data_IF_067133093514
#
_entry.id   IF_067133093514
#
_cell.length_a   1.000
_cell.length_b   1.000
_cell.length_c   1.000
_cell.angle_alpha   90.00
_cell.angle_beta   90.00
_cell.angle_gamma   90.00
#
_symmetry.space_group_name_H-M   'P 1'
#
loop_
_entity.id
_entity.type
_entity.pdbx_description
1 polymer ?
#
# COMPACT_ATOMS: atom_id res chain seq x y z
N UNK A 1 2.31 14.81 13.06
CA UNK A 1 2.95 13.19 13.19
C UNK A 1 3.08 12.64 12.08
N UNK A 2 2.81 12.84 10.65
CA UNK A 2 2.92 12.16 9.11
C UNK A 2 3.95 12.32 8.72
N UNK A 3 4.90 13.30 8.99
CA UNK A 3 5.72 13.96 8.28
C UNK A 3 7.30 13.27 9.45
N UNK A 4 7.06 13.55 10.67
CA UNK A 4 7.56 13.27 11.65
C UNK A 4 8.35 11.46 11.50
N UNK A 5 7.37 10.73 11.31
CA UNK A 5 7.03 9.18 10.97
C UNK A 5 8.08 8.87 9.21
N UNK A 6 7.55 9.71 8.42
CA UNK A 6 8.33 9.87 7.34
C UNK A 6 9.93 9.87 7.45
N UNK A 7 10.31 10.99 8.09
CA UNK A 7 11.68 11.41 8.33
C UNK A 7 12.46 10.30 8.99
N UNK A 8 11.51 9.63 9.97
CA UNK A 8 12.08 8.44 11.04
C UNK A 8 12.53 7.02 10.21
N UNK A 9 11.65 7.09 8.93
CA UNK A 9 11.58 6.15 8.54
C UNK A 9 12.45 5.85 7.07
N UNK A 10 12.88 7.17 6.73
CA UNK A 10 13.77 7.67 5.90
C UNK A 10 15.28 7.66 6.26
N UNK A 11 15.09 7.46 7.60
CA UNK A 11 16.44 7.71 8.16
C UNK A 11 17.18 9.11 8.35
N UNK A 12 16.53 10.15 7.88
CA UNK A 12 16.44 11.28 8.13
C UNK A 12 17.05 11.86 9.15
N UNK A 13 15.95 11.47 10.50
CA UNK A 13 15.81 11.89 11.77
C UNK A 13 15.18 10.73 12.64
N UNK A 14 16.18 10.52 13.75
CA UNK A 14 15.86 9.35 14.65
C UNK A 14 14.59 10.40 15.68
N UNK A 15 14.19 9.34 16.02
CA UNK A 15 13.06 9.85 17.10
C UNK A 15 12.45 8.87 18.25
N UNK A 16 13.11 8.60 19.41
CA UNK A 16 13.08 7.68 20.08
C UNK A 16 11.57 7.30 20.59
N UNK A 17 10.61 8.24 20.60
CA UNK A 17 9.76 7.66 20.89
C UNK A 17 8.21 6.91 19.35
N UNK A 18 9.07 7.40 18.27
CA UNK A 18 8.52 6.26 17.49
C UNK A 18 9.42 4.88 17.49
N UNK A 19 9.89 4.44 18.11
CA UNK A 19 10.73 3.66 17.78
C UNK A 19 10.19 2.10 18.32
N UNK A 20 9.29 1.75 19.23
CA UNK A 20 8.29 1.17 19.66
C UNK A 20 7.23 0.77 18.44
N UNK A 21 6.92 2.21 17.67
CA UNK A 21 5.41 2.42 16.88
C UNK A 21 5.53 2.44 15.48
N UNK A 22 7.35 2.19 15.49
CA UNK A 22 7.35 2.21 13.51
C UNK A 22 8.22 0.97 13.40
N UNK A 23 8.20 0.06 13.05
CA UNK A 23 9.02 -1.59 12.88
C UNK A 23 9.71 -1.97 11.83
N UNK A 24 10.70 -1.48 11.49
CA UNK A 24 11.56 -1.04 10.51
C UNK A 24 11.71 -3.09 10.28
N UNK A 25 11.26 -3.41 8.52
CA UNK A 25 10.91 -4.65 8.27
C UNK A 25 12.79 -4.83 7.94
N UNK A 26 13.39 -6.26 8.50
CA UNK A 26 14.47 -6.54 7.85
C UNK A 26 14.72 -6.85 6.19
N UNK A 27 14.24 -5.85 5.51
CA UNK A 27 14.26 -5.40 3.47
C UNK A 27 14.67 -4.75 3.34
N UNK A 28 15.57 -4.15 2.55
CA UNK A 28 16.06 -3.19 1.57
C UNK A 28 15.56 -3.07 0.47
N UNK A 29 14.78 -2.50 0.00
CA UNK A 29 14.51 -2.37 -1.51
C UNK A 29 14.31 -1.24 -2.43
N UNK A 30 15.98 -1.07 -2.74
CA UNK A 30 16.64 0.31 -3.48
C UNK A 30 15.61 0.50 -4.64
N UNK A 31 15.09 2.05 -5.16
CA UNK A 31 14.44 2.00 -6.04
C UNK A 31 15.62 2.46 -7.35
N UNK A 32 14.84 2.09 -8.60
CA UNK A 32 15.96 2.30 -9.85
C UNK A 32 15.49 3.63 -9.98
N UNK A 33 17.25 4.46 -11.01
CA UNK A 33 17.35 5.33 -11.01
C UNK A 33 16.12 6.12 -11.49
N UNK A 34 14.99 5.60 -12.79
CA UNK A 34 14.00 6.29 -13.36
C UNK A 34 13.24 6.77 -11.54
N UNK A 35 12.95 5.93 -10.69
CA UNK A 35 12.07 6.42 -9.86
C UNK A 35 12.71 7.72 -9.24
N UNK A 36 14.28 7.62 -9.60
CA UNK A 36 14.64 9.00 -8.90
C UNK A 36 14.17 10.26 -9.48
N UNK A 37 14.43 9.94 -10.40
CA UNK A 37 14.31 11.24 -11.82
C UNK A 37 12.60 11.39 -11.95
N UNK A 38 12.00 10.38 -11.35
CA UNK A 38 9.88 10.73 -11.27
C UNK A 38 10.00 11.46 -10.33
N UNK A 39 10.77 11.28 -9.23
CA UNK A 39 10.45 11.77 -8.06
C UNK A 39 10.76 13.34 -8.29
N UNK A 40 12.25 13.90 -8.58
CA UNK A 40 12.10 14.71 -9.02
C UNK A 40 11.72 15.59 -9.85
N UNK A 41 10.90 14.70 -11.27
CA UNK A 41 9.84 15.08 -11.76
C UNK A 41 8.34 15.82 -10.92
N UNK A 42 8.12 15.36 -10.18
CA UNK A 42 7.09 15.10 -9.35
C UNK A 42 6.73 16.51 -8.62
N UNK A 43 7.81 16.58 -7.63
CA UNK A 43 8.78 17.51 -6.68
C UNK A 43 7.81 18.92 -7.85
N UNK A 44 8.58 18.79 -9.08
CA UNK A 44 8.65 20.07 -9.99
C UNK A 44 7.33 20.58 -10.00
N UNK A 45 6.67 19.20 -10.71
CA UNK A 45 5.32 19.38 -11.29
C UNK A 45 4.50 17.75 -10.72
N UNK A 46 3.55 18.00 -10.12
CA UNK A 46 2.73 16.35 -9.88
C UNK A 46 2.36 16.09 -11.22
N UNK A 47 1.83 16.39 -12.25
CA UNK A 47 1.51 16.26 -13.31
C UNK A 47 2.54 15.45 -14.20
N UNK A 48 4.07 15.54 -13.65
CA UNK A 48 4.67 14.56 -14.26
C UNK A 48 4.67 12.51 -13.54
N UNK A 49 3.55 12.87 -12.95
CA UNK A 49 3.17 11.23 -12.72
C UNK A 49 2.76 10.81 -13.95
N UNK A 50 1.52 11.24 -14.51
CA UNK A 50 0.92 11.35 -15.80
C UNK A 50 1.88 10.91 -17.18
N UNK A 51 3.03 12.18 -17.16
CA UNK A 51 3.30 12.27 -18.34
C UNK A 51 4.80 10.79 -18.21
N UNK A 52 4.89 9.98 -17.16
CA UNK A 52 5.58 8.96 -16.82
C UNK A 52 4.72 7.33 -17.16
N UNK A 53 3.83 7.64 -17.09
CA UNK A 53 3.23 6.92 -17.35
C UNK A 53 2.90 5.61 -18.82
N UNK A 54 2.47 4.93 -19.22
CA UNK A 54 2.75 4.55 -20.68
C UNK A 54 0.44 4.84 -21.33
N UNK A 55 0.52 5.45 -22.26
CA UNK A 55 -0.81 5.92 -22.59
C UNK A 55 -1.81 4.08 -22.72
N UNK A 56 -1.12 3.39 -22.77
CA UNK A 56 -2.02 2.00 -22.79
C UNK A 56 -2.56 1.80 -21.57
N UNK A 57 -3.65 1.95 -21.24
CA UNK A 57 -4.61 0.99 -20.57
C UNK A 57 -4.77 -0.29 -20.41
N UNK A 58 -4.81 -0.80 -18.99
CA UNK A 58 -5.09 -2.37 -19.33
C UNK A 58 -6.29 -2.36 -18.56
N UNK A 59 -7.18 -3.55 -18.70
CA UNK A 59 -8.16 -3.94 -17.53
C UNK A 59 -8.07 -3.96 -16.49
N UNK A 60 -8.23 -4.13 -15.39
CA UNK A 60 -8.23 -4.61 -14.10
C UNK A 60 -8.93 -5.62 -14.18
N UNK A 61 -8.41 -6.70 -13.64
CA UNK A 61 -9.10 -8.36 -13.13
C UNK A 61 -9.89 -8.01 -12.50
N UNK A 62 -11.32 -8.29 -13.23
CA UNK A 62 -12.64 -8.54 -11.84
C UNK A 62 -12.54 -9.93 -11.27
N UNK A 63 -12.72 -10.16 -10.22
CA UNK A 63 -12.92 -10.96 -8.99
C UNK A 63 -14.16 -11.47 -8.60
N UNK A 64 -15.10 -12.06 -9.82
CA UNK A 64 -16.53 -12.23 -9.47
C UNK A 64 -16.76 -13.60 -9.10
N UNK A 65 -17.19 -14.09 -8.45
CA UNK A 65 -18.20 -15.49 -8.40
C UNK A 65 -18.99 -15.18 -9.13
N UNK A 66 -20.04 -14.20 -9.06
CA UNK A 66 -21.28 -14.11 -9.95
C UNK A 66 -20.90 -13.06 -10.85
N UNK A 67 -21.69 -13.03 -12.08
CA UNK A 67 -21.85 -12.26 -13.46
C UNK A 67 -22.12 -10.29 -12.95
N UNK A 68 -23.31 -10.11 -11.92
CA UNK A 68 -24.22 -8.98 -11.71
C UNK A 68 -23.25 -8.63 -10.26
N UNK A 69 -22.08 -8.86 -9.82
CA UNK A 69 -21.49 -8.69 -8.32
C UNK A 69 -20.04 -8.32 -8.77
N UNK A 70 -19.55 -7.81 -9.57
CA UNK A 70 -18.37 -7.38 -9.61
C UNK A 70 -17.90 -6.85 -8.41
N UNK A 71 -16.70 -7.26 -7.91
CA UNK A 71 -15.71 -6.46 -6.72
C UNK A 71 -14.84 -5.37 -7.78
N UNK A 72 -15.03 -3.98 -7.04
CA UNK A 72 -14.27 -2.98 -7.75
C UNK A 72 -12.84 -3.19 -6.56
N UNK A 73 -11.84 -3.49 -6.27
CA UNK A 73 -10.90 -3.46 -5.59
C UNK A 73 -10.18 -2.08 -5.98
N UNK A 74 -10.03 -1.34 -7.27
CA UNK A 74 -9.78 -0.44 -7.61
C UNK A 74 -10.24 0.74 -7.89
N UNK A 75 -9.57 1.90 -7.58
CA UNK A 75 -10.39 3.23 -7.89
C UNK A 75 -10.91 3.74 -9.30
N UNK A 76 -10.61 2.75 -9.97
CA UNK A 76 -11.09 2.67 -11.90
C UNK A 76 -11.29 1.19 -12.11
N UNK A 77 -11.70 1.04 -13.51
CA UNK A 77 -12.07 0.10 -14.13
C UNK A 77 -10.67 -0.89 -15.12
N UNK A 78 -10.21 -0.02 -15.72
CA UNK A 78 -8.86 0.23 -16.15
C UNK A 78 -7.67 0.80 -15.11
N UNK A 79 -5.93 0.71 -15.53
CA UNK A 79 -5.27 1.28 -14.92
C UNK A 79 -3.86 1.28 -15.90
N UNK A 80 -3.00 2.05 -16.22
CA UNK A 80 -1.70 1.89 -16.63
C UNK A 80 -0.42 1.07 -15.91
N UNK A 81 0.49 0.99 -16.96
CA UNK A 81 1.98 1.14 -15.86
C UNK A 81 3.08 2.14 -16.23
N UNK A 82 3.97 2.20 -16.09
CA UNK A 82 4.96 3.08 -15.84
C UNK A 82 5.66 3.02 -17.14
N UNK A 83 6.24 3.84 -17.88
CA UNK A 83 7.00 3.61 -19.08
C UNK A 83 8.00 2.74 -19.50
N UNK A 84 8.96 2.94 -17.89
CA UNK A 84 9.92 2.61 -17.55
C UNK A 84 9.53 0.83 -16.60
N UNK A 85 10.22 0.18 -17.38
CA UNK A 85 10.18 -0.96 -17.24
C UNK A 85 10.62 -1.85 -15.50
N UNK A 86 12.11 -1.07 -15.58
CA UNK A 86 12.54 -0.96 -13.71
C UNK A 86 11.53 -0.39 -12.81
N UNK A 87 10.62 0.44 -13.04
CA UNK A 87 9.96 1.09 -12.12
C UNK A 87 8.76 -0.04 -11.81
N UNK A 88 8.22 -0.76 -12.94
CA UNK A 88 7.25 -1.74 -12.81
C UNK A 88 7.59 -2.91 -12.14
N UNK A 89 8.90 -3.42 -12.11
CA UNK A 89 9.41 -4.95 -11.68
C UNK A 89 9.94 -4.17 -9.98
N UNK A 90 10.47 -2.72 -9.66
CA UNK A 90 10.98 -2.68 -8.73
C UNK A 90 9.33 -3.01 -7.71
N UNK A 91 8.43 -2.02 -8.16
CA UNK A 91 7.20 -2.12 -7.51
C UNK A 91 6.36 -3.38 -7.37
N UNK A 92 6.70 -4.43 -8.38
CA UNK A 92 6.34 -5.94 -7.87
C UNK A 92 6.59 -6.42 -7.13
N UNK A 93 8.48 -6.31 -7.31
CA UNK A 93 9.15 -7.03 -6.43
C UNK A 93 9.23 -6.14 -4.61
N UNK A 94 8.60 -5.07 -4.57
CA UNK A 94 8.46 -4.40 -3.31
C UNK A 94 7.25 -5.31 -2.79
N UNK A 95 5.68 -5.56 -3.76
CA UNK A 95 4.72 -6.28 -3.07
C UNK A 95 5.43 -7.91 -2.60
N UNK A 96 5.98 -8.39 -3.84
CA UNK A 96 6.36 -9.87 -3.29
C UNK A 96 7.71 -10.22 -2.33
N UNK A 97 7.27 -9.18 -1.90
CA UNK A 97 8.87 -8.99 -0.52
C UNK A 97 8.40 -8.94 0.88
N UNK A 98 7.12 -8.25 0.93
CA UNK A 98 6.07 -8.03 2.29
C UNK A 98 6.11 -8.82 2.47
N UNK A 99 5.37 -10.69 2.37
CA UNK A 99 5.03 -11.69 3.51
C UNK A 99 6.32 -12.05 4.15
N UNK A 100 7.27 -12.15 3.47
CA UNK A 100 8.75 -12.52 4.33
C UNK A 100 9.17 -11.62 4.59
N UNK A 101 9.51 -10.36 4.49
CA UNK A 101 9.91 -9.31 5.13
C UNK A 101 9.24 -8.96 7.28
N UNK A 102 7.47 -9.39 6.62
CA UNK A 102 6.60 -9.26 7.78
C UNK A 102 6.92 -10.71 8.73
N UNK A 103 7.03 -11.72 7.95
CA UNK A 103 7.32 -13.00 9.26
C UNK A 103 8.37 -12.93 9.73
N UNK A 104 9.81 -12.72 8.69
CA UNK A 104 11.02 -12.21 9.67
C UNK A 104 10.82 -11.37 10.69
N UNK A 105 9.95 -10.61 10.69
CA UNK A 105 9.96 -9.35 11.71
C UNK A 105 9.45 -10.12 13.23
N UNK A 106 8.46 -10.72 12.76
CA UNK A 106 7.82 -11.89 13.33
C UNK A 106 6.43 -11.28 14.08
N UNK A 107 5.98 -10.56 12.75
CA UNK A 107 4.37 -9.82 12.96
C UNK A 107 3.77 -10.63 12.32
N UNK A 108 2.35 -10.08 12.22
CA UNK A 108 1.44 -11.05 11.66
C UNK A 108 1.16 -11.42 10.50
N UNK A 109 0.71 -12.71 10.31
CA UNK A 109 1.16 -12.75 8.74
C UNK A 109 0.38 -12.05 7.95
N UNK A 110 1.16 -11.79 6.66
CA UNK A 110 0.92 -11.36 5.59
C UNK A 110 0.89 -12.09 3.97
N UNK A 111 -0.37 -12.38 3.30
CA UNK A 111 -0.45 -13.10 2.02
C UNK A 111 -0.74 -11.82 0.86
N UNK A 112 -0.32 -12.39 -0.33
CA UNK A 112 -0.49 -11.52 -1.31
C UNK A 112 -1.85 -12.14 -2.00
N UNK A 113 -2.85 -11.44 -1.58
CA UNK A 113 -3.99 -11.71 -2.68
C UNK A 113 -5.16 -10.83 -2.25
N UNK A 114 -6.14 -10.26 -3.36
CA UNK A 114 -7.28 -9.52 -3.25
C UNK A 114 -7.77 -8.90 -2.06
N UNK A 115 -7.98 -9.90 -0.71
CA UNK A 115 -8.36 -10.06 0.63
C UNK A 115 -7.31 -9.41 1.78
N UNK A 116 -5.89 -9.96 1.48
CA UNK A 116 -5.14 -9.52 2.43
C UNK A 116 -4.27 -8.21 1.68
N UNK A 117 -3.04 -8.37 1.19
CA UNK A 117 -2.30 -7.39 0.40
C UNK A 117 -2.37 -7.19 -1.23
N UNK A 118 -2.67 -6.81 -1.28
CA UNK A 118 -3.01 -5.95 -3.40
C UNK A 118 -3.15 -4.46 -3.35
N UNK A 119 -3.02 -3.85 -2.94
CA UNK A 119 -3.78 -2.44 -2.53
C UNK A 119 -2.05 -1.87 -1.96
N UNK A 120 -2.17 -0.73 -2.33
CA UNK A 120 -1.55 0.69 -2.04
C UNK A 120 -1.67 2.32 -2.70
N UNK A 121 -1.37 3.20 -1.98
CA UNK A 121 -1.56 4.27 -2.19
C UNK A 121 0.35 5.08 -2.37
N UNK A 122 0.80 5.47 -3.80
CA UNK A 122 1.72 6.09 -4.35
C UNK A 122 1.54 8.12 -3.70
N UNK A 123 2.08 8.30 -3.03
CA UNK A 123 2.69 9.58 -2.39
C UNK A 123 3.73 10.58 -2.48
N UNK A 124 4.30 11.77 -2.77
CA UNK A 124 4.80 12.52 -2.88
C UNK A 124 5.30 13.38 -0.81
N UNK A 125 5.97 12.64 -0.52
CA UNK A 125 6.41 13.26 0.95
C UNK A 125 7.60 14.68 1.05
N UNK A 126 6.64 15.81 0.59
CA UNK A 126 7.65 16.99 0.60
C UNK A 126 8.74 17.09 2.00
N UNK A 127 8.13 16.67 3.18
CA UNK A 127 9.51 16.93 4.46
C UNK A 127 10.12 15.52 4.05
N UNK A 128 10.56 14.47 3.19
CA UNK A 128 11.83 14.05 2.67
C UNK A 128 12.35 14.47 1.51
N UNK A 129 11.33 14.95 1.02
CA UNK A 129 11.47 14.68 -1.06
C UNK A 129 11.96 13.84 -1.99
N UNK A 130 11.18 12.93 -1.23
CA UNK A 130 10.59 11.41 -1.80
C UNK A 130 9.31 11.50 -2.25
N UNK A 131 9.67 10.02 -2.97
CA UNK A 131 8.39 9.53 -3.53
C UNK A 131 7.87 8.28 -2.24
N UNK A 132 7.03 7.94 -0.93
CA UNK A 132 6.41 6.97 -0.71
C UNK A 132 5.20 6.39 -1.14
N UNK A 133 5.19 5.08 -0.34
CA UNK A 133 4.33 4.06 -1.02
C UNK A 133 3.58 3.64 0.71
N UNK A 134 2.17 3.65 0.76
CA UNK A 134 1.79 3.07 1.96
C UNK A 134 0.51 2.11 1.44
N UNK A 135 0.76 0.97 2.05
CA UNK A 135 0.19 -0.28 1.47
C UNK A 135 -0.59 -0.25 2.87
N UNK A 136 -1.63 -1.02 2.63
CA UNK A 136 -2.64 -1.75 3.43
C UNK A 136 -3.14 -3.59 3.42
N UNK A 137 -2.16 -4.15 4.22
CA UNK A 137 -2.56 -5.55 4.45
C UNK A 137 -4.05 -6.07 4.98
N UNK A 138 -5.24 -7.10 4.91
CA UNK A 138 -5.67 -7.18 5.87
C UNK A 138 -6.64 -6.23 5.26
N UNK A 139 -6.88 -6.10 4.08
CA UNK A 139 -8.08 -5.08 3.34
C UNK A 139 -9.46 -5.36 3.70
N UNK A 140 -10.37 -7.07 3.41
CA UNK A 140 -10.95 -7.49 3.61
C UNK A 140 -11.53 -8.69 4.07
N UNK A 141 -11.18 -8.43 5.30
CA UNK A 141 -11.38 -9.89 6.35
C UNK A 141 -13.39 -10.54 6.17
N UNK A 142 -13.02 -11.25 6.29
CA UNK A 142 -14.78 -12.41 6.28
C UNK A 142 -14.83 -11.48 6.90
N UNK A 143 -16.57 -11.68 6.77
CA UNK A 143 -17.85 -11.41 7.67
C UNK A 143 -17.75 -12.25 8.80
N UNK A 144 -18.22 -12.06 10.36
CA UNK A 144 -17.99 -13.16 11.42
C UNK A 144 -18.84 -12.38 12.53
N UNK A 145 -20.02 -12.71 12.64
CA UNK A 145 -21.07 -11.76 13.67
C UNK A 145 -20.48 -11.30 15.08
N UNK A 146 -19.64 -13.02 15.15
CA UNK A 146 -19.05 -12.26 16.48
C UNK A 146 -17.97 -11.14 16.79
N UNK A 147 -16.71 -11.19 15.83
CA UNK A 147 -15.63 -10.73 15.82
C UNK A 147 -15.34 -9.28 14.70
N UNK A 148 -16.41 -9.52 13.93
CA UNK A 148 -16.61 -8.83 12.44
C UNK A 148 -17.77 -8.64 11.89
N UNK A 149 -19.12 -8.14 11.86
CA UNK A 149 -20.30 -7.94 11.77
C UNK A 149 -19.67 -6.34 10.67
N UNK A 150 -19.14 -6.35 10.10
CA UNK A 150 -19.14 -5.18 8.84
C UNK A 150 -19.33 -5.96 7.58
N UNK A 151 -19.81 -5.94 6.54
CA UNK A 151 -20.45 -5.89 5.56
C UNK A 151 -19.50 -5.12 4.48
N UNK A 152 -18.27 -5.52 3.96
CA UNK A 152 -17.45 -4.81 2.78
C UNK A 152 -17.75 -4.93 1.63
N UNK A 153 -18.85 -5.33 1.85
CA UNK A 153 -19.34 -5.67 0.02
C UNK A 153 -18.82 -6.93 -1.09
N UNK A 154 -18.78 -6.96 -2.19
CA UNK A 154 -19.05 -8.03 -3.01
C UNK A 154 -16.97 -8.08 -2.86
N UNK A 155 -16.50 -7.41 -2.61
CA UNK A 155 -14.92 -7.52 -2.39
C UNK A 155 -14.50 -8.49 -0.92
N UNK A 156 -15.41 -8.86 -0.43
CA UNK A 156 -15.12 -9.08 0.95
C UNK A 156 -15.65 -11.01 0.88
N UNK A 157 -16.24 -11.05 -0.54
CA UNK A 157 -17.17 -12.43 -1.03
C UNK A 157 -16.13 -13.04 -0.88
N UNK A 158 -16.31 -14.47 -0.40
CA UNK A 158 -15.33 -15.37 -0.21
C UNK A 158 -13.87 -15.15 0.39
N UNK A 159 -13.59 -14.37 0.89
CA UNK A 159 -13.15 -14.33 1.95
C UNK A 159 -12.19 -15.26 2.94
N UNK A 160 -11.00 -15.51 3.14
CA UNK A 160 -11.04 -16.43 4.69
C UNK A 160 -9.90 -15.87 5.47
N UNK A 161 -9.64 -14.39 5.20
CA UNK A 161 -9.29 -13.93 5.96
C UNK A 161 -10.18 -13.32 7.06
N UNK A 162 -8.86 -14.20 8.45
CA UNK A 162 -10.05 -13.92 9.47
C UNK A 162 -9.76 -12.71 10.28
N UNK A 163 -10.27 -11.56 10.78
CA UNK A 163 -10.25 -10.52 11.31
C UNK A 163 -9.84 -10.45 13.17
N UNK A 164 -8.75 -9.54 13.04
CA UNK A 164 -7.69 -10.28 14.28
C UNK A 164 -7.06 -8.41 14.71
N UNK A 165 -7.49 -8.24 16.20
CA UNK A 165 -6.80 -7.01 16.76
C UNK A 165 -5.64 -6.59 16.19
N UNK A 166 -4.85 -7.51 16.76
CA UNK A 166 -3.55 -7.73 16.03
C UNK A 166 -2.70 -7.43 14.73
N UNK A 167 -3.75 -8.05 14.16
CA UNK A 167 -3.40 -8.08 12.43
C UNK A 167 -3.99 -6.42 11.73
N UNK A 168 -5.03 -6.06 12.72
CA UNK A 168 -5.46 -4.81 12.25
C UNK A 168 -4.16 -3.59 12.68
N UNK A 169 -3.56 -3.76 13.95
CA UNK A 169 -3.09 -2.85 14.38
C UNK A 169 -1.84 -2.75 13.93
N UNK A 170 -0.91 -3.77 12.75
CA UNK A 170 0.15 -4.15 11.89
C UNK A 170 -0.32 -4.01 10.79
N UNK A 171 -1.77 -3.80 10.28
CA UNK A 171 -1.68 -3.86 8.84
C UNK A 171 -1.16 -2.31 7.96
N UNK A 172 -0.88 -1.66 8.33
CA UNK A 172 -0.16 -0.23 8.11
C UNK A 172 1.14 -0.40 7.77
N UNK A 173 1.59 -0.50 6.00
CA UNK A 173 2.70 -0.58 6.14
C UNK A 173 3.38 0.95 5.19
N UNK A 174 4.99 1.37 5.39
CA UNK A 174 5.16 2.18 4.48
C UNK A 174 6.45 2.11 4.06
N UNK A 175 6.60 2.02 2.62
CA UNK A 175 8.03 2.29 1.89
C UNK A 175 8.03 3.65 1.99
N UNK A 176 9.55 3.85 2.23
CA UNK A 176 9.98 5.36 1.59
C UNK A 176 11.72 4.94 1.72
N UNK A 177 12.33 5.93 0.49
CA UNK A 177 14.00 5.68 1.09
C UNK A 177 14.45 4.80 1.13
N UNK A 178 13.94 3.45 0.47
CA UNK A 178 14.54 2.07 0.44
C UNK A 178 14.31 1.13 1.45
N UNK A 179 13.37 1.67 2.58
CA UNK A 179 13.17 1.17 4.09
C UNK A 179 11.76 0.84 3.76
N UNK A 180 11.12 0.03 4.05
CA UNK A 180 9.74 -0.67 4.36
C UNK A 180 10.26 -0.85 5.98
N UNK A 181 8.57 -0.42 6.57
CA UNK A 181 8.39 0.02 7.58
C UNK A 181 6.91 -0.82 7.92
N UNK A 182 6.47 -1.21 9.15
CA UNK A 182 5.05 -1.64 9.60
C UNK A 182 4.62 -0.29 10.75
N UNK A 183 3.81 -0.02 10.87
CA UNK A 183 2.95 0.84 11.59
C UNK A 183 1.95 0.44 12.46
N UNK A 184 2.54 0.27 13.75
CA UNK A 184 1.78 0.12 14.79
C UNK A 184 1.00 1.23 15.40
N UNK A 185 -0.56 0.29 15.09
CA UNK A 185 -1.47 0.99 15.60
C UNK A 185 -2.76 1.08 16.51
N UNK A 186 -2.17 -0.40 17.64
CA UNK A 186 -2.54 -0.53 18.97
C UNK A 186 -3.40 0.99 19.21
N UNK A 187 -4.26 0.82 20.91
CA UNK A 187 -4.71 1.70 21.66
C UNK A 187 -3.59 2.69 21.94
N UNK A 188 -2.53 1.78 22.49
CA UNK A 188 -1.72 2.39 23.73
C UNK A 188 -0.39 3.20 22.33
N UNK A 189 -0.62 3.39 21.17
CA UNK A 189 0.53 3.59 20.02
C UNK A 189 0.56 5.06 19.56
N UNK A 190 1.59 5.96 20.10
CA UNK A 190 1.61 7.12 19.54
C UNK A 190 1.27 7.79 18.26
N UNK A 191 0.86 6.79 17.09
CA UNK A 191 1.00 6.86 15.86
C UNK A 191 -0.87 6.90 15.69
N UNK A 192 -1.64 6.98 16.93
CA UNK A 192 -3.42 6.59 16.76
C UNK A 192 -3.57 7.74 16.25
N UNK A 193 -2.85 9.11 16.37
CA UNK A 193 -4.30 10.30 16.00
C UNK A 193 -3.80 10.23 14.32
N UNK A 194 -2.96 9.33 13.38
CA UNK A 194 -3.03 9.24 12.15
C UNK A 194 -3.91 8.09 11.52
N UNK A 195 -5.12 7.55 12.52
CA UNK A 195 -6.30 6.89 11.90
C UNK A 195 -7.52 8.22 11.61
N UNK A 196 -7.73 7.25 10.48
CA UNK A 196 -8.53 8.31 9.57
C UNK A 196 -9.94 7.96 10.62
N UNK A 197 -10.44 9.62 10.58
CA UNK A 197 -11.99 9.55 11.20
C UNK A 197 -12.97 8.40 11.13
N UNK A 198 -13.43 7.26 11.72
CA UNK A 198 -14.52 6.66 11.28
C UNK A 198 -13.80 4.95 10.59
N UNK A 199 -12.72 5.27 10.32
CA UNK A 199 -11.65 3.72 10.36
C UNK A 199 -11.10 3.06 11.57
N UNK A 200 -11.14 3.76 12.41
CA UNK A 200 -10.57 3.50 13.47
C UNK A 200 -10.79 1.81 13.71
N UNK A 201 -11.75 0.67 13.75
CA UNK A 201 -12.00 -0.48 13.45
C UNK A 201 -11.07 -1.04 12.70
N UNK A 202 -10.64 -0.95 11.28
CA UNK A 202 -9.63 -1.39 10.42
C UNK A 202 -8.47 -0.45 10.43
N UNK A 203 -8.27 0.43 11.60
CA UNK A 203 -7.02 1.14 11.62
C UNK A 203 -6.33 1.95 10.42
N UNK A 204 -6.90 2.67 9.65
CA UNK A 204 -6.82 2.92 8.18
C UNK A 204 -6.24 4.11 8.17
N UNK A 205 -5.06 4.33 8.65
CA UNK A 205 -3.92 5.59 7.92
C UNK A 205 -4.57 6.23 6.18
N UNK A 206 -4.81 7.38 6.07
CA UNK A 206 -4.91 7.87 5.03
C UNK A 206 -3.24 8.77 4.13
N UNK A 207 -3.17 8.14 2.89
CA UNK A 207 -1.44 8.92 2.30
C UNK A 207 -1.54 9.99 2.25
N UNK A 208 -2.85 11.11 2.44
CA UNK A 208 -2.99 12.50 2.81
C UNK A 208 -2.25 12.56 3.93
N UNK A 209 -2.63 12.42 4.64
CA UNK A 209 -1.56 12.55 6.28
C UNK A 209 -0.27 12.40 6.01
N UNK A 210 0.34 11.56 5.08
CA UNK A 210 1.87 11.17 5.04
C UNK A 210 2.31 12.39 3.77
N UNK A 211 1.59 12.47 2.96
CA UNK A 211 2.05 13.47 2.01
C UNK A 211 0.91 13.59 1.24
N UNK A 212 1.51 14.08 -0.46
CA UNK A 212 0.63 14.58 -1.60
C UNK A 212 0.02 13.07 -1.95
N UNK A 213 -1.11 12.71 -2.40
CA UNK A 213 -1.94 11.75 -2.98
C UNK A 213 -0.80 11.65 -4.72
N UNK A 214 -1.03 10.74 -5.21
CA UNK A 214 -0.79 10.54 -6.25
C UNK A 214 -1.57 9.79 -7.55
N UNK A 215 -1.41 8.10 -7.10
CA UNK A 215 -2.53 7.35 -7.27
C UNK A 215 -1.99 6.22 -6.63
N UNK A 216 -3.20 5.25 -7.09
CA UNK A 216 -3.54 3.64 -6.49
C UNK A 216 -2.42 2.83 -7.13
N UNK A 217 -1.64 1.89 -6.15
CA UNK A 217 -0.52 0.97 -6.69
C UNK A 217 -1.81 -0.17 -6.48
N UNK A 218 -1.82 -1.19 -7.60
CA UNK A 218 -3.03 -2.50 -7.68
C UNK A 218 -2.00 -3.78 -7.74
N UNK A 219 -1.57 -4.19 -7.29
CA UNK A 219 -1.04 -5.74 -7.33
C UNK A 219 -1.44 -6.96 -7.44
N UNK A 220 -1.87 -7.89 -8.23
CA UNK A 220 -2.75 -8.82 -8.20
C UNK A 220 -1.75 -10.05 -8.33
N UNK A 221 -1.36 -10.77 -7.56
CA UNK A 221 -0.80 -12.05 -7.20
C UNK A 221 -1.47 -13.14 -8.03
N UNK A 222 -2.60 -13.13 -8.00
CA UNK A 222 -3.42 -14.50 -8.66
C UNK A 222 -3.47 -14.42 -9.81
N UNK A 223 -2.86 -13.68 -10.96
CA UNK A 223 -2.36 -13.54 -12.36
C UNK A 223 -1.39 -14.19 -12.33
N UNK A 224 -1.63 -15.57 -12.12
CA UNK A 224 -0.35 -16.66 -12.39
C UNK A 224 0.69 -16.83 -14.07
N UNK A 225 -0.45 -16.29 -14.63
CA UNK A 225 -0.07 -16.65 -16.27
C UNK A 225 0.43 -15.12 -16.64
N UNK A 226 0.89 -13.95 -15.33
CA UNK A 226 1.47 -12.87 -16.09
C UNK A 226 3.00 -12.99 -15.38
N UNK A 227 4.04 -11.84 -15.81
CA UNK A 227 4.77 -11.81 -15.20
C UNK A 227 4.74 -10.56 -13.90
N UNK A 228 5.59 -10.73 -13.21
CA UNK A 228 5.76 -9.57 -12.08
C UNK A 228 4.98 -8.04 -12.05
N UNK A 229 5.29 -7.44 -12.81
CA UNK A 229 5.53 -6.70 -13.65
C UNK A 229 4.36 -6.13 -14.04
N UNK A 230 3.95 -7.51 -14.89
CA UNK A 230 2.41 -7.00 -15.42
C UNK A 230 0.98 -7.08 -14.69
N UNK A 231 1.31 -7.48 -13.28
CA UNK A 231 0.19 -8.12 -12.38
C UNK A 231 -0.18 -6.24 -11.69
N UNK A 232 0.94 -5.71 -12.02
CA UNK A 232 0.63 -4.31 -11.07
C UNK A 232 -0.58 -3.40 -12.20
N UNK A 233 -0.77 -2.55 -11.48
CA UNK A 233 -2.02 -1.79 -12.33
C UNK A 233 -1.93 -0.42 -11.74
N UNK A 234 -1.43 1.29 -12.33
CA UNK A 234 -1.31 2.19 -10.94
C UNK A 234 -2.86 3.14 -11.87
N UNK A 235 -3.80 3.36 -11.29
CA UNK A 235 -4.84 4.06 -10.92
C UNK A 235 -4.85 5.69 -10.56
N UNK A 236 -4.96 6.63 -11.77
CA UNK A 236 -4.66 8.11 -10.97
C UNK A 236 -6.26 8.58 -10.85
N UNK A 237 -6.45 9.13 -9.75
CA UNK A 237 -7.47 9.83 -9.12
C UNK A 237 -7.93 10.71 -10.87
N UNK A 238 -9.00 10.88 -11.07
CA UNK A 238 -9.57 11.69 -12.34
C UNK A 238 -8.71 11.37 -13.90
N UNK A 239 -8.45 10.37 -13.62
CA UNK A 239 -8.02 9.71 -15.03
C UNK A 239 -9.35 8.73 -15.91
#
# INVERSE_FOLDING_TARGET
>A
MGAKVLRHIAAIDSDADLKDAVHILPVTINAPQPWHTLTAGVEANVLALRSSLSPRRYPIPRFSTLPQSACQLACSSDGRRFRARAVNLFLALLFEQIPAAVALAGLPPVSLDRWDLHHGHLFYASSCRQLGILLHAKEYPAVHSEFFDVNLGNCQAGSSLEFTAEGMDHRNLVWIGGRLACLEMSAASPLRPLLMPGLELPRTVQESDLGQPLADLNYFAELSNRKPSERLFVCVPGD
#
